data_IF_604029666081
#
_entry.id   IF_604029666081
#
_cell.length_a   1.000
_cell.length_b   1.000
_cell.length_c   1.000
_cell.angle_alpha   90.00
_cell.angle_beta   90.00
_cell.angle_gamma   90.00
#
_symmetry.space_group_name_H-M   'P 1'
#
loop_
_entity.id
_entity.type
_entity.pdbx_description
1 polymer ?
#
# COMPACT_ATOMS: atom_id res chain seq x y z
N UNK A 1 8.35 -39.75 84.55
CA UNK A 1 8.17 -40.33 83.17
C UNK A 1 6.79 -39.71 82.22
N UNK A 2 7.20 -39.48 81.05
CA UNK A 2 6.73 -39.05 79.84
C UNK A 2 5.01 -38.99 79.74
N UNK A 3 4.69 -38.03 78.92
CA UNK A 3 3.43 -38.11 79.03
C UNK A 3 2.87 -36.78 77.74
N UNK A 4 3.24 -36.47 76.81
CA UNK A 4 2.60 -35.83 75.91
C UNK A 4 1.27 -36.30 75.53
N UNK A 5 0.40 -35.29 75.37
CA UNK A 5 -0.80 -35.52 73.88
C UNK A 5 -1.13 -34.39 73.20
N UNK A 6 -1.24 -34.33 71.71
CA UNK A 6 -1.48 -33.84 71.04
C UNK A 6 -2.11 -32.68 70.40
N UNK A 7 -1.82 -31.50 70.25
CA UNK A 7 -2.73 -31.13 69.18
C UNK A 7 -2.69 -31.43 68.10
N UNK A 8 -3.91 -32.04 67.90
CA UNK A 8 -4.97 -32.44 66.63
C UNK A 8 -4.91 -30.90 65.83
N UNK A 9 -3.88 -30.72 65.22
CA UNK A 9 -4.19 -29.00 64.11
C UNK A 9 -4.65 -29.84 62.97
N UNK A 10 -5.71 -29.45 62.36
CA UNK A 10 -6.26 -30.13 61.18
C UNK A 10 -5.20 -30.31 59.99
N UNK A 11 -4.83 -30.91 59.35
CA UNK A 11 -4.19 -30.98 58.34
C UNK A 11 -4.62 -30.21 57.02
N UNK A 12 -4.33 -28.88 56.82
CA UNK A 12 -5.15 -28.20 55.24
C UNK A 12 -4.77 -29.10 54.19
N UNK A 13 -5.26 -30.19 53.99
CA UNK A 13 -4.83 -30.55 51.87
C UNK A 13 -4.67 -29.59 51.16
N UNK A 14 -4.08 -29.05 51.03
CA UNK A 14 -3.99 -27.62 50.00
C UNK A 14 -3.33 -28.95 48.69
N UNK A 15 -4.57 -29.48 48.25
CA UNK A 15 -4.63 -29.61 46.87
C UNK A 15 -4.07 -28.95 45.97
N UNK A 16 -2.98 -29.02 45.62
CA UNK A 16 -2.73 -28.00 44.23
C UNK A 16 -3.07 -28.67 43.42
N UNK A 17 -4.48 -28.25 42.30
CA UNK A 17 -4.73 -28.12 41.70
C UNK A 17 -3.76 -27.72 40.08
N UNK A 18 -3.36 -28.80 39.67
CA UNK A 18 -2.87 -28.62 38.36
C UNK A 18 -3.33 -27.74 37.81
N UNK A 19 -2.87 -26.56 37.39
CA UNK A 19 -3.56 -25.78 36.01
C UNK A 19 -4.25 -26.57 35.12
N UNK A 20 -4.97 -26.28 34.38
CA UNK A 20 -5.08 -27.45 33.21
C UNK A 20 -4.07 -26.38 32.25
N UNK A 21 -3.62 -26.84 31.16
CA UNK A 21 -3.16 -26.46 29.78
C UNK A 21 -5.02 -25.90 29.30
N UNK A 22 -4.31 -24.94 28.33
CA UNK A 22 -5.64 -24.22 27.67
C UNK A 22 -6.11 -25.28 26.64
N UNK A 23 -7.54 -25.10 26.02
CA UNK A 23 -7.53 -25.83 24.70
C UNK A 23 -7.44 -25.47 23.63
N UNK A 24 -7.07 -25.85 22.44
CA UNK A 24 -6.47 -25.32 21.34
C UNK A 24 -7.41 -24.57 20.70
N UNK A 25 -6.95 -23.62 20.13
CA UNK A 25 -7.90 -22.60 19.38
C UNK A 25 -8.54 -23.10 18.23
N UNK A 26 -9.41 -23.15 17.37
CA UNK A 26 -9.96 -23.46 16.06
C UNK A 26 -10.59 -22.67 15.34
N UNK A 27 -10.34 -23.03 13.62
CA UNK A 27 -11.19 -22.73 12.53
C UNK A 27 -10.06 -20.97 12.31
N UNK A 28 -8.49 -21.26 12.16
CA UNK A 28 -7.71 -20.81 11.98
C UNK A 28 -7.73 -20.22 10.75
N UNK A 29 -8.39 -19.15 10.41
CA UNK A 29 -8.16 -18.66 9.00
C UNK A 29 -6.93 -17.22 8.79
N UNK A 30 -5.86 -18.10 7.99
CA UNK A 30 -5.22 -17.06 7.13
C UNK A 30 -5.51 -16.03 5.86
N UNK A 31 -6.02 -15.07 5.78
CA UNK A 31 -6.38 -14.58 4.60
C UNK A 31 -4.89 -13.20 4.23
N UNK A 32 -4.36 -13.39 3.09
CA UNK A 32 -3.00 -12.17 2.33
C UNK A 32 -4.34 -11.12 1.71
N UNK A 33 -4.16 -10.22 2.42
CA UNK A 33 -4.71 -8.64 1.90
C UNK A 33 -3.66 -7.92 1.20
N UNK A 34 -2.33 -8.52 0.94
CA UNK A 34 -1.22 -8.31 0.21
C UNK A 34 -0.11 -8.77 -0.15
N UNK A 35 0.85 -8.24 -0.90
CA UNK A 35 2.28 -8.66 -0.95
C UNK A 35 3.04 -8.99 0.19
N UNK A 36 2.51 -8.31 1.08
CA UNK A 36 3.51 -8.06 2.48
C UNK A 36 2.52 -8.14 3.68
N UNK A 37 1.18 -8.24 3.54
CA UNK A 37 0.12 -8.76 4.64
C UNK A 37 -0.76 -10.01 4.40
N UNK A 38 -1.11 -10.39 5.65
CA UNK A 38 -1.84 -11.55 5.82
C UNK A 38 -2.16 -11.42 7.45
N UNK A 39 -3.93 -11.19 7.15
CA UNK A 39 -4.98 -11.50 8.33
C UNK A 39 -4.99 -12.63 8.80
N UNK A 40 -4.77 -13.13 9.99
CA UNK A 40 -5.45 -14.43 10.92
C UNK A 40 -6.38 -13.46 11.75
N UNK A 41 -7.33 -14.63 11.90
CA UNK A 41 -8.67 -14.83 12.58
C UNK A 41 -8.64 -16.78 13.07
N UNK A 42 -8.70 -16.72 14.06
CA UNK A 42 -9.19 -17.45 15.11
C UNK A 42 -10.36 -18.13 16.35
N UNK A 43 -10.98 -18.68 16.48
CA UNK A 43 -11.77 -19.04 17.49
C UNK A 43 -10.91 -19.30 18.82
N UNK A 44 -11.48 -18.74 19.84
CA UNK A 44 -10.60 -18.90 21.41
C UNK A 44 -11.94 -19.79 21.42
N UNK A 45 -11.16 -21.13 22.12
CA UNK A 45 -11.66 -22.07 22.95
C UNK A 45 -11.25 -21.91 24.67
N UNK A 46 -10.57 -21.37 24.69
CA UNK A 46 -10.14 -21.63 26.03
C UNK A 46 -10.47 -20.32 27.05
N UNK A 47 -10.34 -20.37 28.67
CA UNK A 47 -10.68 -19.28 29.14
C UNK A 47 -9.08 -18.91 30.48
N UNK A 48 -8.03 -20.20 30.14
CA UNK A 48 -6.90 -20.71 30.83
C UNK A 48 -5.98 -20.29 30.20
N UNK A 49 -5.69 -19.75 29.06
CA UNK A 49 -4.56 -18.84 28.47
C UNK A 49 -3.81 -17.10 28.81
N UNK A 50 -2.90 -17.74 29.28
CA UNK A 50 -2.45 -16.13 29.04
C UNK A 50 -2.22 -15.64 27.70
N UNK A 51 -1.87 -16.31 26.61
CA UNK A 51 -2.17 -15.54 25.45
C UNK A 51 -1.99 -16.41 24.23
N UNK A 52 -1.60 -15.85 22.84
CA UNK A 52 -1.59 -16.96 21.83
C UNK A 52 0.13 -16.54 21.43
N UNK A 53 0.87 -17.43 21.07
CA UNK A 53 2.33 -17.09 19.97
C UNK A 53 1.40 -17.68 18.50
N UNK A 54 1.72 -16.91 17.95
CA UNK A 54 1.47 -17.04 16.31
C UNK A 54 2.97 -17.24 15.36
N UNK A 55 2.62 -18.78 15.22
CA UNK A 55 3.77 -18.94 14.28
C UNK A 55 3.52 -18.69 12.59
N UNK A 56 4.73 -18.43 12.04
CA UNK A 56 4.51 -18.99 10.11
C UNK A 56 5.74 -19.48 10.21
N UNK A 57 5.69 -20.34 8.77
CA UNK A 57 6.44 -20.33 8.07
C UNK A 57 6.05 -20.52 6.50
N UNK A 58 6.94 -20.31 5.76
CA UNK A 58 7.17 -20.71 4.01
C UNK A 58 6.74 -21.94 4.23
N UNK A 59 5.87 -21.99 3.37
CA UNK A 59 5.45 -23.64 3.02
C UNK A 59 6.48 -24.74 2.77
N UNK A 60 5.85 -25.79 3.16
CA UNK A 60 7.12 -26.90 3.41
C UNK A 60 8.09 -26.19 4.29
N UNK A 61 8.54 -25.41 4.77
CA UNK A 61 9.46 -24.72 5.77
C UNK A 61 9.17 -25.12 7.23
N UNK A 62 10.14 -24.90 7.96
CA UNK A 62 10.19 -24.99 9.57
C UNK A 62 9.22 -23.62 10.29
N UNK A 63 8.42 -24.00 11.32
CA UNK A 63 7.45 -23.06 11.96
C UNK A 63 8.58 -22.03 12.77
N UNK A 64 8.81 -20.56 12.32
CA UNK A 64 8.93 -19.59 13.32
C UNK A 64 7.81 -18.74 13.90
N UNK A 65 7.82 -18.74 15.49
CA UNK A 65 7.25 -17.42 16.09
C UNK A 65 7.37 -15.84 15.10
N UNK A 66 6.24 -15.25 15.42
CA UNK A 66 6.68 -14.05 14.65
C UNK A 66 5.28 -13.29 15.32
N UNK A 67 5.04 -13.11 16.62
CA UNK A 67 4.43 -12.61 17.30
C UNK A 67 4.07 -13.33 18.84
N UNK A 68 3.51 -12.79 19.79
CA UNK A 68 2.82 -12.84 20.95
C UNK A 68 2.21 -11.49 20.97
N UNK A 69 0.53 -12.61 21.76
CA UNK A 69 -0.58 -11.69 21.60
C UNK A 69 -0.58 -12.05 22.94
N UNK A 70 -1.81 -10.90 23.77
CA UNK A 70 -2.60 -11.65 24.92
C UNK A 70 -3.88 -12.17 24.78
N UNK A 71 -4.78 -12.79 25.99
CA UNK A 71 -5.81 -13.58 26.13
C UNK A 71 -6.83 -13.35 25.32
N UNK A 72 -7.79 -13.89 25.16
CA UNK A 72 -9.05 -13.56 24.47
C UNK A 72 -8.86 -13.00 22.94
N UNK A 73 -7.41 -12.86 22.63
CA UNK A 73 -7.56 -11.84 21.37
C UNK A 73 -7.73 -12.99 20.00
N UNK A 74 -8.62 -12.63 19.33
CA UNK A 74 -8.62 -13.89 17.86
C UNK A 74 -9.01 -13.39 16.49
N UNK A 75 -7.67 -12.12 16.71
CA UNK A 75 -7.16 -11.82 14.75
C UNK A 75 -5.57 -11.39 15.42
N UNK A 76 -5.04 -11.18 14.29
CA UNK A 76 -3.63 -10.65 14.13
C UNK A 76 -3.04 -10.29 13.01
N UNK A 77 -2.84 -9.15 12.30
CA UNK A 77 -2.40 -8.96 11.39
C UNK A 77 -0.73 -8.96 11.11
N UNK A 78 -0.36 -10.19 10.35
CA UNK A 78 1.08 -9.92 9.99
C UNK A 78 1.46 -8.95 8.80
N UNK A 79 1.97 -7.73 8.97
CA UNK A 79 2.78 -6.87 8.06
C UNK A 79 4.32 -6.84 7.64
N UNK A 80 5.16 -7.96 8.42
CA UNK A 80 6.33 -8.01 8.78
C UNK A 80 7.73 -9.13 8.43
N UNK A 81 8.37 -9.02 7.13
CA UNK A 81 8.96 -10.62 7.14
C UNK A 81 8.91 -11.14 6.02
N UNK A 82 7.68 -10.28 5.57
CA UNK A 82 6.73 -11.17 4.35
C UNK A 82 7.24 -11.22 2.88
N UNK A 83 7.03 -12.05 2.03
CA UNK A 83 7.77 -11.69 0.80
C UNK A 83 6.98 -12.48 -0.44
N UNK A 84 6.68 -11.23 -1.59
CA UNK A 84 5.63 -11.35 -2.37
C UNK A 84 5.63 -12.46 -2.94
N UNK A 85 4.38 -13.07 -3.67
CA UNK A 85 3.94 -14.54 -4.35
C UNK A 85 4.66 -15.76 -3.73
N UNK A 86 4.45 -15.33 -2.15
CA UNK A 86 5.16 -16.63 -1.40
C UNK A 86 3.93 -17.65 -0.79
N UNK A 87 3.86 -18.37 -0.55
CA UNK A 87 3.07 -19.34 -0.04
C UNK A 87 3.08 -19.29 1.64
N UNK A 88 2.46 -18.81 2.72
CA UNK A 88 2.68 -18.54 3.98
C UNK A 88 1.75 -19.91 4.55
N UNK A 89 2.17 -20.54 5.53
CA UNK A 89 1.20 -21.24 6.80
C UNK A 89 1.23 -20.73 7.72
N UNK A 90 0.62 -20.94 8.52
CA UNK A 90 0.48 -20.36 9.90
C UNK A 90 -0.43 -21.40 10.78
N UNK A 91 -0.04 -21.42 12.09
CA UNK A 91 -0.08 -21.67 13.49
C UNK A 91 -0.42 -20.52 14.35
N UNK A 92 -1.90 -20.81 15.59
CA UNK A 92 -2.12 -20.41 16.70
C UNK A 92 -1.72 -20.96 18.07
N UNK A 93 -1.02 -20.61 18.54
CA UNK A 93 -0.92 -21.63 19.93
C UNK A 93 -1.45 -20.73 21.11
N UNK A 94 -2.10 -21.39 22.34
CA UNK A 94 -2.53 -20.57 23.21
C UNK A 94 -1.69 -21.12 24.19
N UNK A 95 -1.35 -20.99 25.26
CA UNK A 95 -0.43 -20.69 25.96
C UNK A 95 -0.53 -20.54 27.18
N UNK A 96 0.04 -21.16 28.51
CA UNK A 96 -0.07 -20.72 29.70
C UNK A 96 0.90 -21.65 30.61
N UNK A 97 1.51 -21.44 31.82
CA UNK A 97 2.39 -22.07 32.40
C UNK A 97 2.43 -23.63 33.00
N UNK A 98 1.01 -24.14 32.48
CA UNK A 98 1.24 -25.37 32.50
C UNK A 98 1.18 -26.10 30.92
N UNK A 99 1.37 -25.54 29.63
CA UNK A 99 1.55 -26.23 28.78
C UNK A 99 0.65 -24.83 27.47
N UNK A 100 0.70 -25.72 25.98
CA UNK A 100 0.00 -25.06 24.83
C UNK A 100 -0.59 -25.91 24.46
N UNK A 101 -1.64 -25.84 23.29
CA UNK A 101 -2.28 -26.27 22.71
C UNK A 101 -2.33 -25.58 21.39
N UNK A 102 -2.23 -26.14 20.08
CA UNK A 102 -2.30 -25.84 18.51
C UNK A 102 -3.28 -25.57 17.90
N UNK A 103 -3.56 -24.81 17.25
CA UNK A 103 -4.76 -24.68 16.35
C UNK A 103 -4.86 -25.49 15.01
N UNK A 104 -5.35 -25.69 14.29
CA UNK A 104 -5.49 -26.05 12.95
C UNK A 104 -4.76 -25.22 12.01
N UNK A 105 -3.31 -25.35 11.36
CA UNK A 105 -2.60 -24.92 9.86
C UNK A 105 -3.64 -24.58 9.13
N UNK A 106 -3.90 -22.93 9.10
CA UNK A 106 -4.05 -22.63 7.44
C UNK A 106 -3.14 -21.42 6.81
N UNK A 107 -3.13 -21.67 5.46
CA UNK A 107 -2.56 -20.84 4.08
C UNK A 107 -2.81 -19.71 3.76
N UNK A 108 -1.96 -19.21 3.21
CA UNK A 108 -2.10 -17.93 2.13
C UNK A 108 -1.02 -17.49 2.25
N UNK A 109 -1.24 -17.59 0.39
CA UNK A 109 -0.17 -16.95 -0.59
C UNK A 109 -0.22 -15.49 -0.94
N UNK A 110 0.65 -14.84 -0.27
CA UNK A 110 1.36 -13.45 -0.42
C UNK A 110 1.01 -13.04 -2.02
N UNK A 111 -0.21 -11.88 -2.05
CA UNK A 111 -0.08 -11.66 -3.34
C UNK A 111 1.16 -11.08 -4.65
N UNK A 112 1.34 -11.49 -5.80
CA UNK A 112 2.29 -10.68 -6.18
C UNK A 112 2.34 -9.15 -6.00
N UNK A 113 3.93 -8.32 -6.29
CA UNK A 113 3.86 -7.09 -6.12
C UNK A 113 2.76 -7.06 -7.19
N UNK A 114 1.90 -5.83 -7.28
CA UNK A 114 1.01 -5.23 -7.71
C UNK A 114 -0.33 -6.00 -7.99
N UNK A 115 -0.87 -7.42 -7.41
CA UNK A 115 -2.34 -8.09 -7.69
C UNK A 115 -3.42 -8.23 -6.59
N UNK A 116 -3.36 -7.21 -5.85
CA UNK A 116 -4.37 -7.15 -4.88
C UNK A 116 -4.61 -5.82 -4.15
N UNK A 117 -6.15 -5.30 -4.46
CA UNK A 117 -6.29 -3.91 -3.75
C UNK A 117 -5.44 -2.84 -4.00
N UNK A 118 -5.52 -2.25 -4.75
CA UNK A 118 -4.28 -0.78 -4.86
C UNK A 118 -3.01 -0.97 -5.28
N UNK A 119 -2.37 -1.77 -5.83
CA UNK A 119 -0.63 -1.57 -6.19
C UNK A 119 -0.87 -2.10 -7.42
N UNK A 120 -0.01 -1.46 -8.27
CA UNK A 120 0.00 -2.31 -9.49
C UNK A 120 -0.26 -0.61 -10.82
N UNK A 121 -0.90 0.19 -10.21
CA UNK A 121 -1.55 1.52 -10.95
C UNK A 121 -1.38 2.39 -10.47
N UNK A 122 -1.64 4.17 -10.73
CA UNK A 122 -2.05 5.34 -10.75
C UNK A 122 -3.75 5.99 -11.25
N UNK A 123 -4.22 6.10 -10.12
CA UNK A 123 -5.63 6.72 -10.83
C UNK A 123 -5.21 7.64 -11.80
N UNK A 124 -6.80 7.74 -12.93
CA UNK A 124 -6.18 8.98 -14.15
C UNK A 124 -7.30 9.59 -14.38
N UNK A 125 -7.69 11.03 -14.23
CA UNK A 125 -8.64 11.12 -14.65
C UNK A 125 -8.13 12.37 -15.32
N UNK A 126 -9.32 12.59 -16.66
CA UNK A 126 -9.28 13.51 -17.57
C UNK A 126 -10.23 14.79 -17.43
N UNK A 127 -10.08 15.87 -17.86
CA UNK A 127 -10.68 16.71 -18.16
C UNK A 127 -10.68 17.45 -19.85
N UNK A 128 -11.59 17.37 -20.64
CA UNK A 128 -11.83 18.14 -21.78
C UNK A 128 -11.94 19.49 -21.51
N UNK A 129 -11.63 19.91 -23.12
CA UNK A 129 -12.37 21.31 -23.67
C UNK A 129 -11.85 22.35 -22.25
N UNK A 130 -10.44 22.27 -21.85
CA UNK A 130 -9.90 23.17 -21.13
C UNK A 130 -9.09 23.97 -21.88
N UNK A 131 -8.81 25.52 -22.36
CA UNK A 131 -8.12 26.19 -23.12
C UNK A 131 -6.77 26.57 -22.28
N UNK A 132 -5.57 27.07 -22.89
CA UNK A 132 -4.56 27.48 -22.31
C UNK A 132 -3.77 26.09 -21.90
N UNK A 133 -2.36 26.75 -21.47
CA UNK A 133 -1.03 26.24 -21.17
C UNK A 133 -1.15 25.72 -19.96
N UNK A 134 -1.26 26.79 -18.94
CA UNK A 134 -0.71 26.60 -17.75
C UNK A 134 -1.76 25.79 -16.43
N UNK A 135 -1.20 24.96 -15.75
CA UNK A 135 -1.55 24.16 -14.42
C UNK A 135 -2.99 24.74 -14.14
N UNK A 136 -2.79 26.50 -13.90
CA UNK A 136 -3.71 26.90 -13.49
C UNK A 136 -5.23 26.86 -14.18
N UNK A 137 -4.98 26.77 -15.75
CA UNK A 137 -6.47 26.57 -16.00
C UNK A 137 -7.36 26.14 -15.67
N UNK A 138 -6.61 24.54 -15.60
CA UNK A 138 -6.69 23.02 -14.96
C UNK A 138 -8.12 23.45 -13.54
N UNK A 139 -6.69 23.88 -12.22
CA UNK A 139 -7.27 23.86 -10.98
C UNK A 139 -8.55 25.10 -11.10
N UNK A 140 -8.48 26.16 -11.94
CA UNK A 140 -9.24 26.94 -11.78
C UNK A 140 -10.67 26.83 -12.46
N UNK A 141 -10.64 25.66 -13.46
CA UNK A 141 -12.14 25.01 -14.10
C UNK A 141 -13.18 24.84 -13.26
N UNK A 142 -14.06 25.16 -13.19
CA UNK A 142 -15.11 24.62 -12.07
C UNK A 142 -15.49 23.30 -11.51
N UNK A 143 -15.38 22.34 -12.52
CA UNK A 143 -15.13 20.88 -12.87
C UNK A 143 -13.84 20.24 -12.00
N UNK A 144 -12.96 20.74 -11.67
CA UNK A 144 -12.33 20.36 -10.66
C UNK A 144 -12.30 20.77 -9.61
N UNK A 145 -11.94 19.69 -8.30
CA UNK A 145 -11.42 18.48 -8.84
C UNK A 145 -12.20 17.62 -8.68
N UNK A 146 -13.64 17.74 -9.03
CA UNK A 146 -14.36 16.49 -8.50
C UNK A 146 -15.25 15.69 -10.18
N UNK A 147 -15.60 16.52 -10.92
CA UNK A 147 -15.88 16.21 -11.84
C UNK A 147 -15.55 15.87 -13.29
N UNK A 148 -14.55 15.25 -13.44
CA UNK A 148 -13.92 14.85 -14.43
C UNK A 148 -14.32 14.18 -15.64
N UNK A 149 -14.46 14.13 -16.89
CA UNK A 149 -14.72 13.66 -17.47
C UNK A 149 -14.58 12.25 -17.86
N UNK A 150 -13.46 11.88 -17.73
CA UNK A 150 -13.33 10.06 -17.20
C UNK A 150 -12.11 9.86 -16.57
N UNK A 151 -12.53 8.84 -15.84
CA UNK A 151 -11.22 8.48 -14.59
C UNK A 151 -11.01 6.80 -15.46
N UNK A 152 -10.06 6.78 -15.16
CA UNK A 152 -9.20 5.57 -15.55
C UNK A 152 -7.98 5.31 -14.23
N UNK A 153 -7.01 3.71 -14.58
CA UNK A 153 -5.75 3.85 -14.47
C UNK A 153 -4.48 3.46 -15.28
N UNK A 154 -3.15 3.79 -14.87
CA UNK A 154 -2.03 3.47 -15.64
C UNK A 154 -1.38 2.36 -15.00
N UNK A 155 -0.60 1.89 -15.73
CA UNK A 155 0.39 0.87 -15.01
C UNK A 155 1.75 1.56 -14.63
N UNK A 156 1.60 2.72 -15.14
CA UNK A 156 3.19 3.30 -13.98
C UNK A 156 2.36 5.32 -14.16
N UNK A 157 3.44 5.77 -13.55
CA UNK A 157 3.44 7.17 -13.49
C UNK A 157 3.83 7.96 -14.62
N UNK A 158 3.02 8.17 -15.72
CA UNK A 158 2.90 8.31 -17.13
C UNK A 158 1.82 8.22 -17.81
N UNK A 159 1.26 9.40 -18.43
CA UNK A 159 0.33 9.60 -19.01
C UNK A 159 0.62 9.15 -20.89
N UNK A 160 -1.03 8.52 -21.36
CA UNK A 160 -0.33 8.35 -23.11
C UNK A 160 -0.28 9.74 -23.58
N UNK A 161 0.55 9.58 -24.68
CA UNK A 161 1.07 10.49 -25.22
C UNK A 161 -0.26 10.64 -26.82
N UNK A 162 -0.36 12.64 -27.20
CA UNK A 162 -1.35 12.84 -28.42
C UNK A 162 -2.31 12.53 -28.02
N UNK A 163 -3.24 12.49 -27.07
CA UNK A 163 -4.36 11.36 -27.04
C UNK A 163 -5.47 12.77 -27.35
N UNK A 164 -5.62 14.44 -27.06
CA UNK A 164 -6.33 15.11 -27.69
C UNK A 164 -5.41 16.41 -27.20
N UNK A 165 -6.22 17.74 -27.53
CA UNK A 165 -5.58 19.12 -27.19
C UNK A 165 -6.79 19.64 -26.22
N UNK A 166 -6.22 20.79 -25.93
CA UNK A 166 -7.22 21.11 -24.89
C UNK A 166 -7.73 20.66 -23.56
N UNK A 167 -7.07 20.00 -22.99
CA UNK A 167 -7.46 19.26 -22.08
C UNK A 167 -6.04 19.30 -20.71
N UNK A 168 -7.45 19.04 -19.19
CA UNK A 168 -6.46 18.71 -18.53
C UNK A 168 -6.38 17.32 -17.77
N UNK A 169 -5.08 17.07 -17.12
CA UNK A 169 -5.31 15.68 -16.50
C UNK A 169 -4.40 15.72 -14.96
N UNK A 170 -5.01 14.70 -14.24
CA UNK A 170 -4.42 14.58 -12.84
C UNK A 170 -3.78 12.94 -12.63
N UNK A 171 -2.89 12.52 -12.36
CA UNK A 171 -2.71 11.17 -12.01
C UNK A 171 -2.51 11.49 -10.19
N UNK A 172 -3.07 10.72 -9.69
CA UNK A 172 -3.00 10.46 -8.37
C UNK A 172 -3.22 9.22 -7.38
N UNK A 173 -2.39 9.26 -5.82
CA UNK A 173 -2.64 7.92 -5.15
C UNK A 173 -1.46 7.94 -4.52
N UNK A 174 -0.81 6.64 -3.80
CA UNK A 174 0.38 6.64 -2.86
C UNK A 174 1.41 6.00 -3.66
N UNK A 175 2.67 6.33 -3.46
CA UNK A 175 3.78 5.70 -3.88
C UNK A 175 4.49 5.20 -3.11
N UNK A 176 4.81 3.91 -2.91
CA UNK A 176 6.10 3.02 -2.27
C UNK A 176 7.39 2.79 -2.41
N UNK A 177 7.89 3.18 -1.60
CA UNK A 177 9.60 3.29 -2.04
C UNK A 177 9.98 2.19 -1.65
N UNK A 178 10.64 0.88 -2.30
CA UNK A 178 10.95 -0.78 -2.16
C UNK A 178 12.29 -0.53 -1.17
N UNK A 179 12.87 0.80 -0.71
CA UNK A 179 14.03 0.80 0.15
C UNK A 179 14.33 1.98 0.99
N UNK A 180 14.32 2.09 2.60
CA UNK A 180 14.60 3.09 3.14
C UNK A 180 15.65 4.18 2.24
N UNK A 181 15.23 5.43 2.11
CA UNK A 181 16.63 6.55 1.77
C UNK A 181 16.12 7.46 1.52
N UNK A 182 16.66 8.16 0.44
CA UNK A 182 16.59 9.65 -0.26
C UNK A 182 16.25 9.27 -1.64
N UNK A 183 15.39 9.62 -1.46
CA UNK A 183 14.33 10.07 -3.28
C UNK A 183 14.50 11.25 -4.21
N UNK A 184 14.69 11.11 -5.33
CA UNK A 184 14.54 12.22 -6.02
C UNK A 184 13.56 12.03 -6.96
N UNK A 185 13.08 13.09 -7.00
CA UNK A 185 11.81 13.10 -8.05
C UNK A 185 11.92 14.12 -9.47
N UNK A 186 11.60 13.38 -10.72
CA UNK A 186 11.56 14.60 -12.13
C UNK A 186 9.89 14.38 -12.46
N UNK A 187 9.60 15.30 -13.24
CA UNK A 187 8.73 15.78 -14.34
C UNK A 187 8.94 16.05 -15.57
N UNK A 188 8.32 15.28 -16.82
CA UNK A 188 8.45 15.71 -18.23
C UNK A 188 7.08 15.82 -18.63
N UNK A 189 6.61 16.86 -19.64
CA UNK A 189 5.15 17.31 -20.01
C UNK A 189 5.10 18.31 -21.33
N UNK A 190 4.24 18.14 -22.12
CA UNK A 190 4.05 18.59 -23.33
C UNK A 190 2.27 19.06 -23.13
N UNK A 191 1.91 20.30 -22.24
CA UNK A 191 2.52 21.54 -22.08
C UNK A 191 3.56 21.30 -20.40
N UNK A 192 2.61 21.85 -19.75
CA UNK A 192 2.40 22.08 -18.21
C UNK A 192 2.48 21.52 -17.36
N UNK A 193 3.06 21.01 -16.26
CA UNK A 193 2.83 20.03 -15.40
C UNK A 193 3.54 20.69 -13.95
N UNK A 194 2.75 20.36 -12.79
CA UNK A 194 3.26 20.05 -11.33
C UNK A 194 2.75 18.99 -10.56
N UNK A 195 4.38 18.64 -10.12
CA UNK A 195 4.41 17.50 -8.98
C UNK A 195 4.33 17.26 -7.94
N UNK A 196 3.08 16.76 -7.02
CA UNK A 196 3.02 16.56 -5.39
C UNK A 196 3.40 15.49 -5.17
N UNK A 197 3.94 15.41 -3.52
CA UNK A 197 4.11 14.30 -2.86
C UNK A 197 4.09 14.86 -1.05
N UNK A 198 2.91 14.31 -0.50
CA UNK A 198 2.63 14.38 0.94
C UNK A 198 3.91 13.74 1.65
N UNK A 199 5.07 14.18 2.85
CA UNK A 199 5.17 13.62 3.87
C UNK A 199 4.51 12.27 4.38
N UNK A 200 3.73 12.35 4.25
CA UNK A 200 2.48 11.13 4.56
C UNK A 200 1.62 10.44 3.81
N UNK A 201 0.79 9.58 4.20
CA UNK A 201 -0.44 9.27 2.93
C UNK A 201 -1.22 9.75 2.86
N UNK A 202 -1.20 11.24 3.33
CA UNK A 202 -2.74 11.81 3.33
C UNK A 202 -1.91 13.05 2.36
N UNK A 203 -3.76 13.23 1.63
CA UNK A 203 -3.68 14.29 0.47
C UNK A 203 -3.45 15.46 0.66
N UNK A 204 -3.72 15.81 2.29
CA UNK A 204 -3.89 17.29 2.40
C UNK A 204 -2.58 17.82 2.93
N UNK A 205 -0.95 16.91 2.65
CA UNK A 205 -0.53 17.17 3.48
C UNK A 205 0.75 17.67 2.33
N UNK A 206 0.17 17.31 0.73
CA UNK A 206 0.86 17.52 -0.08
C UNK A 206 2.03 19.10 -0.44
N UNK A 207 3.01 19.06 -0.98
CA UNK A 207 3.41 19.50 -1.33
C UNK A 207 4.51 19.88 -3.13
N UNK A 208 4.24 20.50 -3.38
CA UNK A 208 4.71 21.26 -4.77
C UNK A 208 6.04 20.82 -4.90
N UNK A 209 6.95 19.70 -5.35
CA UNK A 209 7.84 18.94 -5.43
C UNK A 209 9.07 19.49 -6.85
N UNK A 210 8.21 19.50 -8.11
CA UNK A 210 8.98 19.70 -9.42
C UNK A 210 7.61 20.16 -10.06
N UNK A 211 7.88 20.74 -11.21
CA UNK A 211 7.23 21.57 -12.19
C UNK A 211 7.96 21.77 -13.64
N UNK A 212 7.05 21.14 -14.87
CA UNK A 212 7.10 22.28 -16.00
C UNK A 212 6.19 23.46 -16.17
N UNK A 213 6.75 25.04 -15.74
CA UNK A 213 6.10 25.62 -15.61
C UNK A 213 5.03 26.58 -16.75
N UNK A 214 4.43 27.31 -16.75
CA UNK A 214 3.54 28.35 -17.32
C UNK A 214 3.23 27.98 -18.59
N UNK A 215 3.93 28.23 -19.65
CA UNK A 215 3.52 27.71 -21.44
C UNK A 215 4.94 26.67 -21.47
N UNK A 216 5.60 26.42 -20.91
CA UNK A 216 6.72 25.09 -20.86
C UNK A 216 6.51 24.11 -21.64
N UNK A 217 7.48 23.29 -21.99
CA UNK A 217 7.13 22.15 -22.42
C UNK A 217 8.60 21.36 -22.72
N UNK A 218 8.76 19.80 -22.56
CA UNK A 218 9.53 19.35 -22.58
C UNK A 218 9.11 18.40 -23.75
N UNK A 219 10.62 17.58 -24.59
CA UNK A 219 10.31 15.97 -25.04
C UNK A 219 9.94 15.07 -23.72
N UNK A 220 9.58 13.71 -24.77
CA UNK A 220 9.15 12.75 -23.88
C UNK A 220 10.38 12.28 -22.88
N UNK A 221 10.54 12.21 -21.83
CA UNK A 221 11.19 11.59 -21.17
C UNK A 221 12.23 12.27 -20.55
N UNK A 222 12.24 13.77 -21.07
CA UNK A 222 13.70 15.13 -20.85
C UNK A 222 13.52 15.61 -19.81
N UNK A 223 14.13 15.43 -18.83
CA UNK A 223 14.43 15.68 -17.07
C UNK A 223 15.07 16.14 -16.91
N UNK A 224 15.63 17.19 -17.59
CA UNK A 224 17.21 18.26 -17.86
C UNK A 224 16.96 19.29 -18.33
N UNK A 225 15.60 19.68 -18.98
CA UNK A 225 15.75 21.04 -20.32
C UNK A 225 15.53 22.13 -18.77
N UNK A 226 14.85 21.78 -17.68
CA UNK A 226 14.63 23.28 -16.81
C UNK A 226 14.73 22.12 -15.59
N UNK A 227 15.67 23.30 -14.32
CA UNK A 227 15.97 22.96 -13.31
C UNK A 227 14.86 22.70 -11.96
N UNK A 228 13.86 23.27 -12.54
CA UNK A 228 12.43 22.94 -11.94
C UNK A 228 11.51 22.11 -12.07
N UNK A 229 12.50 21.27 -13.43
CA UNK A 229 11.81 19.93 -13.07
C UNK A 229 12.24 18.66 -11.96
N UNK A 230 13.02 18.97 -11.40
CA UNK A 230 13.80 18.20 -10.14
C UNK A 230 13.50 18.29 -8.74
N UNK A 231 12.80 17.54 -7.91
CA UNK A 231 12.94 17.29 -6.53
C UNK A 231 14.23 18.07 -6.02
N UNK A 232 14.09 18.20 -4.86
CA UNK A 232 15.21 18.38 -4.05
C UNK A 232 15.45 16.72 -3.31
N UNK A 233 16.13 16.12 -2.88
CA UNK A 233 16.16 14.55 -2.09
C UNK A 233 15.42 14.46 -0.64
N UNK A 234 14.01 13.38 -0.97
CA UNK A 234 13.28 13.39 -0.19
C UNK A 234 13.60 12.31 1.12
N UNK A 235 13.18 11.96 1.73
CA UNK A 235 13.59 10.74 2.40
C UNK A 235 12.53 9.94 2.90
N UNK A 236 12.42 8.46 2.45
CA UNK A 236 10.94 7.76 2.74
C UNK A 236 11.67 6.75 3.14
N UNK A 237 10.55 6.00 3.50
CA UNK A 237 10.94 4.84 4.42
C UNK A 237 9.85 3.83 3.96
N UNK A 238 10.88 2.48 3.55
CA UNK A 238 10.05 1.38 2.88
C UNK A 238 8.90 0.77 4.37
N UNK A 239 8.10 -0.02 3.08
CA UNK A 239 6.62 -0.11 3.88
C UNK A 239 5.99 0.63 3.74
N UNK A 240 6.48 2.28 4.06
CA UNK A 240 5.13 3.60 4.19
C UNK A 240 5.08 3.75 2.85
N UNK A 241 3.65 4.35 3.04
CA UNK A 241 3.11 4.99 1.68
C UNK A 241 2.89 6.85 1.83
N UNK A 242 2.90 7.32 0.79
CA UNK A 242 3.16 8.22 0.28
C UNK A 242 2.45 8.94 -0.58
N UNK A 243 1.64 9.60 -0.45
CA UNK A 243 0.42 10.31 -1.33
C UNK A 243 1.51 11.03 -2.36
N UNK A 244 0.86 10.75 -3.64
CA UNK A 244 1.57 11.73 -5.08
C UNK A 244 0.74 12.13 -6.02
N UNK A 245 0.57 13.14 -6.39
CA UNK A 245 0.18 13.80 -7.56
C UNK A 245 0.75 14.59 -8.72
N UNK A 246 0.64 14.48 -9.82
CA UNK A 246 0.60 15.09 -10.60
C UNK A 246 -0.25 15.73 -11.81
N UNK A 247 -0.08 17.01 -12.12
CA UNK A 247 -0.80 18.04 -12.53
C UNK A 247 -0.56 17.76 -13.96
N UNK A 248 -1.62 17.40 -15.16
CA UNK A 248 -1.09 18.23 -16.50
C UNK A 248 -2.20 18.92 -17.03
N UNK A 249 -1.40 19.90 -17.85
CA UNK A 249 -1.89 20.52 -19.16
C UNK A 249 -1.78 20.47 -20.57
N UNK A 250 -2.53 20.11 -21.65
CA UNK A 250 -2.06 19.97 -22.95
C UNK A 250 -3.22 21.37 -23.30
N UNK A 251 -2.32 22.37 -23.89
CA UNK A 251 -2.92 23.37 -24.49
C UNK A 251 -2.97 22.61 -26.19
N UNK A 252 -2.40 22.73 -27.99
CA UNK A 252 -2.53 22.11 -28.46
C UNK A 252 -0.93 21.66 -28.74
N UNK A 253 -0.97 20.27 -29.85
CA UNK A 253 0.13 20.05 -30.50
C UNK A 253 0.54 18.66 -30.03
N UNK A 254 1.96 18.31 -29.32
CA UNK A 254 2.20 17.14 -28.90
C UNK A 254 1.89 17.57 -27.50
N UNK A 255 1.46 15.96 -26.89
CA UNK A 255 1.03 15.85 -25.67
C UNK A 255 1.94 14.99 -24.70
N UNK A 256 2.19 15.40 -23.53
CA UNK A 256 2.61 13.75 -22.79
C UNK A 256 2.79 14.40 -21.47
N UNK A 257 2.55 13.40 -20.33
CA UNK A 257 3.41 13.97 -18.63
C UNK A 257 3.80 12.39 -18.19
N UNK A 258 4.89 12.47 -17.69
CA UNK A 258 5.46 11.75 -17.12
C UNK A 258 6.24 11.73 -15.95
N UNK A 259 6.46 11.32 -14.85
CA UNK A 259 7.12 11.41 -13.34
C UNK A 259 8.07 10.12 -13.33
N UNK A 260 9.37 10.43 -12.79
CA UNK A 260 10.29 9.71 -13.09
C UNK A 260 11.16 9.60 -10.89
N UNK A 261 11.65 8.64 -10.59
CA UNK A 261 12.24 9.04 -9.63
C UNK A 261 13.58 8.10 -9.36
N UNK A 262 14.56 8.21 -8.66
CA UNK A 262 15.59 7.86 -8.59
C UNK A 262 15.92 7.63 -6.55
N UNK A 263 16.28 6.49 -6.50
CA UNK A 263 16.54 6.55 -4.90
C UNK A 263 17.30 4.66 -4.80
N UNK A 264 17.37 4.61 -3.68
CA UNK A 264 18.63 3.41 -3.20
C UNK A 264 18.45 2.07 -3.82
N UNK A 265 19.09 1.71 -4.59
CA UNK A 265 19.32 0.42 -5.43
C UNK A 265 19.27 0.35 -6.58
N UNK A 266 18.74 1.84 -7.38
CA UNK A 266 18.23 1.87 -8.64
C UNK A 266 18.53 3.52 -9.13
N UNK A 267 18.69 3.31 -10.45
CA UNK A 267 18.81 4.78 -11.23
C UNK A 267 17.37 5.09 -11.57
N UNK A 268 17.66 6.62 -12.23
CA UNK A 268 16.42 7.15 -12.40
C UNK A 268 16.01 6.20 -13.69
N UNK A 269 14.28 5.89 -13.11
CA UNK A 269 13.25 5.41 -13.95
C UNK A 269 12.08 5.88 -13.94
N UNK A 270 11.48 5.80 -14.68
CA UNK A 270 9.51 6.18 -14.67
C UNK A 270 9.06 5.28 -13.34
N UNK A 271 8.60 5.54 -12.55
CA UNK A 271 7.43 5.06 -11.30
C UNK A 271 6.87 4.00 -12.13
N UNK A 272 7.02 2.89 -12.05
CA UNK A 272 6.28 1.67 -12.20
C UNK A 272 5.27 1.27 -11.16
N UNK A 273 4.14 0.89 -11.81
CA UNK A 273 2.82 0.38 -11.06
C UNK A 273 3.07 -0.85 -10.26
N UNK A 274 4.34 -0.89 -9.87
CA UNK A 274 4.63 -1.73 -9.01
C UNK A 274 4.88 -1.29 -7.65
N UNK A 275 5.17 0.15 -7.55
CA UNK A 275 5.53 0.77 -6.45
C UNK A 275 3.94 2.69 -6.09
N UNK A 276 2.88 2.06 -6.95
CA UNK A 276 1.92 2.77 -7.13
C UNK A 276 0.84 2.26 -6.72
N UNK A 277 0.07 2.52 -5.67
CA UNK A 277 -1.70 2.62 -5.47
C UNK A 277 -2.54 3.52 -6.06
N UNK A 278 -3.64 3.44 -6.95
CA UNK A 278 -4.73 4.97 -7.19
C UNK A 278 -5.34 4.98 -5.91
N UNK A 279 -5.60 5.87 -6.15
CA UNK A 279 -6.87 6.54 -5.04
C UNK A 279 -7.99 6.35 -5.53
N UNK A 280 -9.13 5.70 -4.98
CA UNK A 280 -10.07 5.37 -5.37
C UNK A 280 -10.23 3.89 -5.46
N UNK A 281 -11.53 3.35 -5.74
CA UNK A 281 -11.87 1.96 -5.82
C UNK A 281 -11.51 1.49 -7.78
N UNK A 282 -10.41 1.33 -8.32
CA UNK A 282 -10.01 0.35 -9.57
C UNK A 282 -10.10 -0.83 -9.39
N UNK A 283 -10.17 -1.46 -8.30
CA UNK A 283 -10.26 -2.63 -8.76
C UNK A 283 -10.94 -3.54 -9.81
N UNK A 284 -10.17 -4.34 -10.69
CA UNK A 284 -10.73 -4.93 -11.64
C UNK A 284 -10.91 -4.67 -12.97
N UNK A 285 -9.94 -3.72 -13.40
CA UNK A 285 -10.21 -3.01 -14.67
C UNK A 285 -8.41 -3.74 -15.22
N UNK A 286 -8.88 -4.08 -15.96
CA UNK A 286 -7.85 -5.26 -16.63
C UNK A 286 -6.96 -4.78 -16.96
N UNK A 287 -5.66 -4.06 -16.35
CA UNK A 287 -4.30 -3.69 -17.35
C UNK A 287 -3.63 -4.01 -18.61
N UNK A 288 -4.51 -5.20 -18.90
CA UNK A 288 -4.10 -5.15 -20.06
C UNK A 288 -4.51 -4.73 -21.03
N UNK A 289 -5.45 -3.83 -21.25
CA UNK A 289 -6.23 -3.02 -22.06
C UNK A 289 -6.45 -1.85 -21.51
N UNK A 290 -6.16 -0.62 -22.11
CA UNK A 290 -6.80 0.55 -22.16
C UNK A 290 -7.78 0.77 -22.22
N UNK A 291 -8.75 -0.14 -21.37
CA UNK A 291 -10.02 0.38 -21.65
C UNK A 291 -10.44 1.68 -20.94
N UNK A 292 -11.13 2.29 -22.65
CA UNK A 292 -11.33 3.71 -22.48
C UNK A 292 -12.86 3.24 -22.06
N UNK A 293 -13.42 3.73 -21.32
CA UNK A 293 -15.16 3.80 -21.17
C UNK A 293 -15.18 5.18 -21.37
N UNK A 294 -15.13 5.76 -22.77
CA UNK A 294 -15.64 6.43 -23.71
C UNK A 294 -17.05 6.54 -23.58
N UNK A 295 -17.83 7.35 -22.40
CA UNK A 295 -18.66 8.41 -22.69
C UNK A 295 -18.41 9.30 -23.37
N UNK A 296 -19.35 9.82 -24.91
CA UNK A 296 -18.87 9.60 -25.93
C UNK A 296 -19.43 11.47 -25.76
N UNK A 297 -18.09 12.18 -25.91
CA UNK A 297 -17.49 13.45 -26.12
C UNK A 297 -16.03 13.81 -26.66
N UNK A 298 -16.24 12.93 -27.74
CA UNK A 298 -14.30 13.03 -28.47
C UNK A 298 -14.20 14.64 -29.24
N UNK A 299 -13.61 15.20 -28.18
CA UNK A 299 -12.44 16.39 -28.69
C UNK A 299 -11.63 15.53 -29.79
N UNK A 300 -11.84 15.20 -30.89
CA UNK A 300 -11.47 15.24 -31.76
C UNK A 300 -10.35 15.95 -32.18
N UNK A 301 -8.68 15.36 -32.34
CA UNK A 301 -7.69 16.68 -32.13
C UNK A 301 -7.81 17.26 -33.95
N UNK A 302 -7.84 18.50 -33.91
CA UNK A 302 -7.98 19.26 -34.94
C UNK A 302 -6.73 19.56 -35.92
#
# INVERSE_FOLDING_TARGET
MLGGNSTNAPTINASTGSLDAPSAPTSLSANATGWAEVVLTWIDNSTLEDGFHIDRKISGGPFTEVATVGPNVTTYTDGSGLTASTAYEYRVRAYNASGEASSNTDGATTTTVGQSYGFGAIRWDVWYSIEGNPVSQLTNDPRFPNEPDSSSSRSKLQGPTNIADNYGTRMLGWVYPPTSGNYTFWVSSDNASALYISTNSSSSNKVKIAEVGGNGYTSPLQWTKYASQKSVPINLVAGNKYYIEVLHKAGGGGDHVAVAWDGPGFGQEVIDGANLEPEGDFCGVNLSAESLSFTTAQATKM
#
